data_IF_649939411318
#
_entry.id   IF_649939411318
#
_cell.length_a   1.000
_cell.length_b   1.000
_cell.length_c   1.000
_cell.angle_alpha   90.00
_cell.angle_beta   90.00
_cell.angle_gamma   90.00
#
_symmetry.space_group_name_H-M   'P 1'
#
loop_
_entity.id
_entity.type
_entity.pdbx_description
1 polymer ?
#
# COMPACT_ATOMS: atom_id res chain seq x y z
N UNK A 1 4.95 14.23 10.44
CA UNK A 1 5.28 13.56 9.32
C UNK A 1 4.66 13.58 7.98
N UNK A 2 5.40 13.83 6.72
CA UNK A 2 5.35 14.00 5.36
C UNK A 2 4.59 13.01 4.89
N UNK A 3 3.87 12.94 3.74
CA UNK A 3 3.44 11.77 2.83
C UNK A 3 3.54 12.18 1.63
N UNK A 4 4.41 11.61 0.55
CA UNK A 4 4.91 11.71 -0.88
C UNK A 4 4.08 11.12 -1.62
N UNK A 5 3.95 11.10 -2.72
CA UNK A 5 3.44 10.28 -3.97
C UNK A 5 3.96 10.22 -4.96
N UNK A 6 4.84 9.39 -6.09
CA UNK A 6 5.18 9.11 -6.91
C UNK A 6 4.17 9.30 -8.36
N UNK A 7 4.47 10.19 -9.40
CA UNK A 7 3.42 10.24 -10.39
C UNK A 7 2.89 9.04 -10.83
N UNK A 8 3.79 7.70 -11.29
CA UNK A 8 3.08 6.65 -11.49
C UNK A 8 2.31 6.27 -10.54
N UNK A 9 2.31 6.46 -9.06
CA UNK A 9 1.29 6.05 -8.40
C UNK A 9 -0.27 7.19 -8.57
N UNK A 10 0.22 8.00 -8.57
CA UNK A 10 -1.48 9.48 -8.70
C UNK A 10 -1.87 9.68 -9.91
N UNK A 11 -1.04 8.53 -11.43
CA UNK A 11 -1.77 8.39 -12.45
C UNK A 11 -2.62 7.12 -12.42
N UNK A 12 -1.81 5.94 -11.73
CA UNK A 12 -2.27 4.77 -12.18
C UNK A 12 -3.02 4.00 -11.14
N UNK A 13 -2.99 4.90 -9.64
CA UNK A 13 -3.50 4.10 -8.67
C UNK A 13 -4.85 4.68 -8.36
N UNK A 14 -6.08 3.73 -8.07
CA UNK A 14 -7.13 4.89 -7.22
C UNK A 14 -6.68 5.31 -5.91
N UNK A 15 -7.51 6.65 -6.40
CA UNK A 15 -7.59 7.27 -4.91
C UNK A 15 -7.65 6.36 -3.62
N UNK A 16 -8.67 5.46 -3.60
CA UNK A 16 -9.57 4.71 -2.70
C UNK A 16 -8.62 3.45 -1.92
N UNK A 17 -7.92 2.90 -2.60
CA UNK A 17 -6.47 2.33 -2.80
C UNK A 17 -5.51 3.00 -2.50
N UNK A 18 -5.32 3.78 -2.43
CA UNK A 18 -3.91 4.64 -1.45
C UNK A 18 -4.48 5.09 -0.36
N UNK A 19 -5.48 5.85 -0.29
CA UNK A 19 -5.90 5.87 1.11
C UNK A 19 -6.21 4.84 1.99
N UNK A 20 -6.50 3.48 1.48
CA UNK A 20 -6.57 2.09 2.08
C UNK A 20 -5.26 1.60 2.31
N UNK A 21 -4.19 2.26 1.41
CA UNK A 21 -2.40 1.74 1.77
C UNK A 21 -1.87 2.55 3.08
N UNK A 22 -2.47 3.79 2.86
CA UNK A 22 -2.27 4.10 4.12
C UNK A 22 -2.50 4.20 5.25
N UNK A 23 -3.88 4.18 5.54
CA UNK A 23 -4.91 3.75 6.98
C UNK A 23 -4.13 2.05 7.49
N UNK A 24 -3.42 1.34 6.22
CA UNK A 24 -2.84 0.14 6.91
C UNK A 24 -1.74 0.40 7.32
N UNK A 25 -0.77 1.22 6.79
CA UNK A 25 0.32 1.91 7.19
C UNK A 25 0.24 2.40 8.61
N UNK A 26 -0.40 3.41 8.88
CA UNK A 26 -1.07 4.32 9.97
C UNK A 26 -1.43 2.90 11.39
N UNK A 27 -2.00 2.33 10.78
CA UNK A 27 -2.69 1.21 11.74
C UNK A 27 -1.40 0.30 12.23
N UNK A 28 -0.54 -0.69 11.60
CA UNK A 28 0.63 -0.54 11.83
C UNK A 28 1.69 -0.42 12.85
N UNK A 29 1.60 1.19 11.89
CA UNK A 29 2.56 2.50 13.01
C UNK A 29 1.85 2.55 14.85
N UNK A 30 0.37 2.24 14.91
CA UNK A 30 0.38 2.40 16.28
C UNK A 30 0.25 0.82 16.84
N UNK A 31 0.00 0.19 16.64
CA UNK A 31 0.25 -1.39 16.86
C UNK A 31 1.98 -1.55 17.57
N UNK A 32 2.64 -0.82 17.13
CA UNK A 32 4.51 -0.48 17.27
C UNK A 32 5.18 -2.10 16.40
N UNK A 33 4.32 -2.32 15.65
CA UNK A 33 5.18 -3.43 15.07
C UNK A 33 5.20 -3.13 13.92
N UNK A 34 6.17 -1.99 13.20
CA UNK A 34 6.29 -1.53 11.63
C UNK A 34 7.89 -1.70 11.50
N UNK A 35 7.64 -2.21 9.90
CA UNK A 35 8.50 -1.75 9.45
C UNK A 35 8.95 -0.40 8.41
N UNK A 36 10.44 -0.21 8.23
CA UNK A 36 9.99 1.01 7.51
C UNK A 36 10.06 0.72 5.92
N UNK A 37 9.80 -0.71 6.02
CA UNK A 37 9.43 -0.78 4.31
C UNK A 37 8.25 -1.70 4.36
N UNK A 38 7.18 -1.31 4.10
CA UNK A 38 5.72 -1.90 3.73
C UNK A 38 5.11 -2.19 2.38
N UNK A 39 4.99 -3.30 2.11
CA UNK A 39 4.46 -3.84 0.40
C UNK A 39 2.86 -3.99 0.69
N UNK A 40 2.68 -3.77 -0.28
CA UNK A 40 1.07 -3.86 -1.22
C UNK A 40 0.94 -4.52 -2.45
N UNK A 41 0.60 -5.64 -2.20
CA UNK A 41 0.19 -6.16 -3.87
C UNK A 41 -1.05 -6.31 -4.00
N UNK A 42 -1.48 -5.60 -5.02
CA UNK A 42 -2.75 -5.55 -5.62
C UNK A 42 -3.21 -6.52 -6.92
N UNK A 43 -4.02 -7.48 -6.22
CA UNK A 43 -4.83 -7.97 -7.01
C UNK A 43 -6.18 -7.81 -8.02
N UNK A 44 -6.38 -8.00 -8.79
CA UNK A 44 -7.86 -8.30 -9.91
C UNK A 44 -8.34 -9.49 -9.11
N UNK A 45 -9.27 -9.68 -8.28
CA UNK A 45 -10.19 -10.86 -7.56
C UNK A 45 -10.93 -11.49 -8.75
N UNK A 46 -11.90 -10.37 -9.29
CA UNK A 46 -12.94 -10.70 -10.26
C UNK A 46 -13.17 -8.52 -10.58
N UNK A 47 -14.44 -8.64 -11.38
CA UNK A 47 -14.16 -7.24 -12.06
C UNK A 47 -14.59 -6.19 -10.62
N UNK A 48 -15.33 -6.28 -9.95
CA UNK A 48 -15.93 -5.83 -8.75
C UNK A 48 -15.02 -6.01 -7.68
N UNK A 49 -13.79 -6.78 -7.40
CA UNK A 49 -13.32 -6.85 -6.19
C UNK A 49 -11.60 -6.68 -6.51
N UNK A 50 -10.83 -5.90 -5.53
CA UNK A 50 -9.49 -5.40 -5.52
C UNK A 50 -9.08 -6.61 -4.20
N UNK A 51 -7.95 -7.58 -4.81
CA UNK A 51 -7.28 -7.83 -3.46
C UNK A 51 -6.24 -6.97 -3.17
N UNK A 52 -6.05 -6.43 -1.80
CA UNK A 52 -4.66 -5.85 -1.47
C UNK A 52 -3.77 -6.78 -0.32
N UNK A 53 -2.94 -7.46 -0.26
CA UNK A 53 -2.08 -8.12 0.33
C UNK A 53 -0.79 -6.80 0.39
N UNK A 54 -1.43 -7.01 2.02
CA UNK A 54 -0.09 -6.29 2.91
C UNK A 54 0.40 -7.01 3.60
N UNK A 55 2.08 -6.87 3.36
CA UNK A 55 3.41 -7.95 4.00
C UNK A 55 4.19 -6.39 4.52
N UNK A 56 5.44 -6.87 5.94
CA UNK A 56 6.43 -6.79 5.98
C UNK A 56 7.19 -7.29 6.60
N UNK A 57 8.69 -7.45 6.50
CA UNK A 57 9.65 -8.63 7.26
C UNK A 57 9.75 -8.11 8.66
N UNK A 58 9.96 -7.36 9.52
CA UNK A 58 10.54 -7.37 10.81
C UNK A 58 9.00 -6.32 11.55
N UNK A 59 8.30 -7.00 12.71
CA UNK A 59 7.97 -8.38 12.31
C UNK A 59 7.23 -8.34 11.58
N UNK A 60 7.56 -10.15 10.93
CA UNK A 60 6.94 -10.71 9.80
C UNK A 60 5.16 -10.31 10.09
N UNK A 61 4.86 -9.73 9.09
CA UNK A 61 3.09 -9.57 9.10
C UNK A 61 2.57 -9.50 8.19
N UNK A 62 1.75 -10.40 7.26
CA UNK A 62 1.07 -10.63 6.10
C UNK A 62 -0.27 -10.41 6.57
N UNK A 63 -1.67 -9.54 5.56
CA UNK A 63 -2.74 -9.54 6.13
C UNK A 63 -3.27 -9.56 4.44
N UNK A 64 -4.19 -10.15 4.29
CA UNK A 64 -5.14 -9.74 2.85
C UNK A 64 -6.37 -9.11 3.40
N UNK A 65 -6.48 -8.23 2.38
CA UNK A 65 -7.94 -7.30 2.16
C UNK A 65 -8.63 -7.57 1.13
N UNK A 66 -9.83 -6.98 0.79
CA UNK A 66 -10.54 -7.68 -0.30
C UNK A 66 -11.30 -6.37 -0.28
N UNK A 67 -11.61 -5.97 -1.20
CA UNK A 67 -12.18 -4.29 -1.54
C UNK A 67 -13.20 -3.96 -2.79
N UNK A 68 -13.99 -3.50 -2.49
CA UNK A 68 -14.65 -3.15 -3.22
C UNK A 68 -14.42 -2.33 -4.43
N UNK A 69 -14.22 -2.87 -5.83
CA UNK A 69 -13.43 -1.93 -6.55
C UNK A 69 -14.12 -1.81 -7.80
N UNK A 70 -14.62 -1.00 -8.79
CA UNK A 70 -15.15 -0.49 -9.48
C UNK A 70 -14.44 -1.41 -10.95
N UNK A 71 -12.96 -0.54 -10.68
CA UNK A 71 -11.86 -0.73 -11.44
C UNK A 71 -10.32 -1.12 -11.09
N UNK A 72 -10.54 -2.72 -10.74
CA UNK A 72 -9.33 -3.91 -10.36
C UNK A 72 -8.38 -3.13 -10.49
N UNK A 73 -6.71 -3.30 -10.27
CA UNK A 73 -5.90 -3.52 -11.12
C UNK A 73 -4.67 -4.38 -10.42
N UNK A 74 -3.71 -4.74 -11.35
CA UNK A 74 -2.82 -5.13 -10.63
C UNK A 74 -1.81 -4.78 -10.82
N UNK A 75 -1.10 -4.17 -9.45
CA UNK A 75 -0.05 -3.73 -9.50
C UNK A 75 0.96 -3.72 -8.19
N UNK A 76 1.97 -3.93 -8.28
CA UNK A 76 2.66 -3.54 -6.74
C UNK A 76 3.05 -2.34 -6.04
N UNK A 77 2.89 -2.17 -4.45
CA UNK A 77 3.20 -0.59 -4.30
C UNK A 77 3.87 -0.67 -3.15
N UNK A 78 4.99 0.52 -2.72
CA UNK A 78 5.97 0.35 -1.66
C UNK A 78 5.50 2.06 -0.95
N UNK A 79 5.06 1.55 0.27
CA UNK A 79 5.55 2.62 1.50
C UNK A 79 6.70 2.46 2.33
N UNK A 80 7.99 3.47 2.08
CA UNK A 80 8.90 3.55 2.28
C UNK A 80 9.01 4.70 3.75
N UNK A 81 9.37 4.40 5.04
CA UNK A 81 8.93 5.30 5.90
C UNK A 81 10.62 6.17 6.12
N UNK A 82 11.26 7.07 5.79
CA UNK A 82 12.94 7.51 6.32
C UNK A 82 12.68 8.41 7.64
N UNK A 83 11.58 8.15 8.27
CA UNK A 83 11.51 9.12 9.83
C UNK A 83 11.04 10.38 9.27
N UNK A 84 11.27 11.18 9.10
CA UNK A 84 10.93 12.81 8.80
C UNK A 84 9.80 12.27 7.31
N UNK A 85 9.54 11.72 6.74
CA UNK A 85 8.78 11.59 5.62
C UNK A 85 8.39 10.44 5.13
N UNK A 86 7.13 9.98 4.76
CA UNK A 86 7.25 8.36 3.86
C UNK A 86 6.48 8.56 2.09
N UNK A 87 6.87 7.64 1.80
CA UNK A 87 6.79 8.12 0.05
C UNK A 87 6.24 6.39 -0.22
N UNK A 88 5.11 6.82 -0.81
CA UNK A 88 4.52 5.64 -1.04
C UNK A 88 4.78 5.78 -3.10
N UNK A 89 5.34 4.27 -3.88
CA UNK A 89 6.04 4.50 -5.45
C UNK A 89 5.54 2.87 -5.43
N UNK A 90 5.04 3.08 -6.83
CA UNK A 90 4.86 1.48 -7.57
C UNK A 90 6.37 0.70 -7.30
N UNK A 91 6.02 -0.37 -8.00
CA UNK A 91 7.51 -1.28 -7.63
C UNK A 91 8.59 -1.12 -8.61
N UNK A 92 7.72 -0.94 -9.49
CA UNK A 92 8.65 -0.23 -11.39
C UNK A 92 9.25 0.96 -11.10
N UNK A 93 8.82 1.55 -10.00
CA UNK A 93 9.90 2.96 -9.83
C UNK A 93 10.74 2.63 -8.82
N UNK A 94 11.18 1.57 -8.23
CA UNK A 94 12.16 1.19 -6.72
C UNK A 94 13.24 0.52 -7.81
#
# INVERSE_FOLDING_TARGET
>A
MKRYLTCGINEQIPINIQLFCWQCYDAAKVTGKYDYLQVFELKILDEQTQQVEHRQEVPEYKQIYHLKSTNPIDQKIFIIDEGEYATMLLAEEY
#
